data_IF_229413071573
#
_entry.id   IF_229413071573
#
_cell.length_a   1.000
_cell.length_b   1.000
_cell.length_c   1.000
_cell.angle_alpha   90.00
_cell.angle_beta   90.00
_cell.angle_gamma   90.00
#
_symmetry.space_group_name_H-M   'P 1'
#
loop_
_entity.id
_entity.type
_entity.pdbx_description
1 polymer ?
#
# COMPACT_ATOMS: atom_id res chain seq x y z
N UNK A 1 -47.86 44.24 -48.15
CA UNK A 1 -46.67 44.68 -47.71
C UNK A 1 -46.35 44.28 -46.51
N UNK A 2 -44.56 44.08 -46.27
CA UNK A 2 -44.35 43.76 -45.54
C UNK A 2 -44.01 44.17 -43.95
N UNK A 3 -43.96 43.36 -43.09
CA UNK A 3 -43.43 43.61 -41.98
C UNK A 3 -42.63 42.46 -41.01
N UNK A 4 -41.19 42.35 -42.11
CA UNK A 4 -40.12 41.49 -40.98
C UNK A 4 -39.93 41.65 -39.30
N UNK A 5 -39.79 40.97 -38.38
CA UNK A 5 -39.62 41.00 -37.12
C UNK A 5 -38.36 40.40 -36.60
N UNK A 6 -37.36 40.44 -36.54
CA UNK A 6 -35.75 40.07 -36.12
C UNK A 6 -36.11 39.25 -35.41
N UNK A 7 -35.03 38.24 -35.65
CA UNK A 7 -34.82 37.12 -34.42
C UNK A 7 -33.92 37.24 -33.61
N UNK A 8 -33.95 37.34 -32.37
CA UNK A 8 -32.81 37.90 -31.32
C UNK A 8 -32.37 36.44 -31.05
N UNK A 9 -31.18 36.17 -31.16
CA UNK A 9 -30.56 34.69 -30.58
C UNK A 9 -29.87 35.08 -29.46
N UNK A 10 -30.15 34.76 -28.30
CA UNK A 10 -29.20 34.98 -27.16
C UNK A 10 -28.92 33.58 -26.80
N UNK A 11 -27.43 33.80 -27.39
CA UNK A 11 -26.71 32.80 -27.14
C UNK A 11 -26.21 33.02 -25.29
N UNK A 12 -25.85 32.05 -24.68
CA UNK A 12 -25.41 31.84 -22.72
C UNK A 12 -24.01 31.89 -23.51
N UNK A 13 -23.54 32.88 -22.89
CA UNK A 13 -22.20 33.58 -21.78
C UNK A 13 -21.68 32.21 -20.75
N UNK A 14 -20.90 31.37 -21.16
CA UNK A 14 -20.58 30.29 -20.32
C UNK A 14 -19.23 31.76 -19.31
N UNK A 15 -19.81 31.70 -18.42
CA UNK A 15 -19.18 32.35 -17.47
C UNK A 15 -17.98 31.27 -16.63
N UNK A 16 -16.15 31.17 -17.16
CA UNK A 16 -15.90 30.11 -16.59
C UNK A 16 -15.65 30.99 -15.20
N UNK A 17 -16.24 30.58 -14.27
CA UNK A 17 -16.00 30.80 -12.72
C UNK A 17 -14.43 30.36 -12.24
N UNK A 18 -13.73 30.75 -12.15
CA UNK A 18 -12.20 30.39 -11.43
C UNK A 18 -12.40 30.24 -10.32
N UNK A 19 -12.42 29.11 -9.76
CA UNK A 19 -12.82 28.73 -8.10
C UNK A 19 -11.74 28.57 -7.72
N UNK A 20 -11.41 29.54 -6.86
CA UNK A 20 -10.50 29.93 -6.14
C UNK A 20 -10.40 28.96 -5.15
N UNK A 21 -9.46 27.72 -5.30
CA UNK A 21 -9.20 26.71 -4.38
C UNK A 21 -8.97 27.47 -3.17
N UNK A 22 -10.02 27.37 -2.02
CA UNK A 22 -9.54 28.40 -1.05
C UNK A 22 -8.51 27.40 -0.53
N UNK A 23 -6.95 27.47 0.10
CA UNK A 23 -5.99 26.73 -0.02
C UNK A 23 -6.28 26.47 1.97
N UNK A 24 -6.90 25.27 2.55
CA UNK A 24 -7.03 25.37 3.49
C UNK A 24 -5.66 25.33 4.26
N UNK A 25 -5.34 26.23 5.08
CA UNK A 25 -4.03 26.57 5.98
C UNK A 25 -4.24 25.02 7.48
N UNK A 26 -3.65 24.55 6.86
CA UNK A 26 -3.65 23.58 8.41
C UNK A 26 -2.92 24.13 9.34
N UNK A 27 -3.76 24.61 9.98
CA UNK A 27 -3.32 25.37 11.49
C UNK A 27 -3.06 24.02 12.50
N UNK A 28 -1.96 24.38 12.65
CA UNK A 28 -1.41 22.96 13.88
C UNK A 28 -1.30 23.93 14.97
N UNK A 29 -2.43 23.72 16.08
CA UNK A 29 -2.63 24.74 17.47
C UNK A 29 -1.37 23.57 18.04
N UNK A 30 -0.17 24.70 18.91
CA UNK A 30 0.28 23.78 19.76
C UNK A 30 -0.59 22.91 20.86
N UNK A 31 -0.42 21.63 21.28
CA UNK A 31 -0.96 20.81 21.78
C UNK A 31 -0.13 21.51 23.45
N UNK A 32 -1.08 22.23 24.06
CA UNK A 32 0.08 22.54 25.90
C UNK A 32 -0.53 21.00 26.39
N UNK A 33 0.85 20.34 27.03
CA UNK A 33 0.95 18.79 27.57
C UNK A 33 -0.12 19.45 28.99
N UNK A 34 -1.49 19.70 28.89
CA UNK A 34 -1.79 19.28 29.96
C UNK A 34 -2.60 18.04 30.27
N UNK A 35 -1.71 17.24 30.79
CA UNK A 35 -2.36 16.07 30.84
C UNK A 35 -3.38 15.78 31.78
N UNK A 36 -4.46 15.55 30.20
CA UNK A 36 -6.28 15.37 30.94
C UNK A 36 -6.53 14.44 30.09
N UNK A 37 -7.24 13.75 30.70
CA UNK A 37 -8.19 12.93 30.42
C UNK A 37 -9.86 12.99 29.80
N UNK A 38 -9.12 14.15 28.38
CA UNK A 38 -10.23 14.68 27.46
C UNK A 38 -10.45 13.98 26.30
N UNK A 39 -9.75 12.99 26.31
CA UNK A 39 -10.01 12.22 24.59
C UNK A 39 -10.42 10.68 24.83
N UNK A 40 -11.47 10.32 24.13
CA UNK A 40 -12.04 8.79 24.32
C UNK A 40 -10.70 7.78 24.39
N UNK A 41 -9.91 8.52 24.53
CA UNK A 41 -8.56 6.83 24.22
C UNK A 41 -7.97 6.65 25.49
N UNK A 42 -7.53 5.54 25.81
CA UNK A 42 -7.01 4.67 26.68
C UNK A 42 -5.86 6.16 27.19
N UNK A 43 -5.89 5.87 28.68
CA UNK A 43 -4.78 7.21 29.28
C UNK A 43 -3.96 6.45 28.98
N UNK A 44 -2.34 7.64 28.59
CA UNK A 44 -1.21 7.25 28.33
C UNK A 44 -0.42 6.86 29.50
N UNK A 45 0.66 5.78 29.14
CA UNK A 45 1.27 4.91 30.47
C UNK A 45 2.07 6.84 30.30
N UNK A 46 2.92 6.33 31.62
CA UNK A 46 4.17 7.03 32.25
C UNK A 46 4.89 6.81 31.76
N UNK A 47 5.89 7.92 31.27
CA UNK A 47 6.68 7.64 30.09
C UNK A 47 7.90 6.34 30.42
N UNK A 48 8.43 5.71 31.81
CA UNK A 48 8.84 5.23 32.09
C UNK A 48 8.81 3.30 31.43
N UNK A 49 6.99 2.92 32.05
CA UNK A 49 6.27 1.79 31.59
C UNK A 49 6.18 1.91 30.19
N UNK A 50 5.59 2.86 29.57
CA UNK A 50 5.46 2.92 27.87
C UNK A 50 6.78 2.78 27.48
N UNK A 51 8.16 3.18 28.05
CA UNK A 51 9.63 2.64 27.39
C UNK A 51 9.73 1.83 27.44
N UNK A 52 9.64 0.71 28.76
CA UNK A 52 9.40 -0.58 28.88
C UNK A 52 8.33 -1.35 28.07
N UNK A 53 7.57 -0.81 27.83
CA UNK A 53 6.55 -2.13 26.82
C UNK A 53 7.10 -1.57 25.28
N UNK A 54 7.45 -0.73 24.76
CA UNK A 54 8.16 -0.40 23.18
C UNK A 54 9.41 -0.77 23.60
N UNK A 55 10.35 -1.32 24.67
CA UNK A 55 11.44 -2.20 24.68
C UNK A 55 10.94 -3.83 24.34
N UNK A 56 9.98 -3.84 24.97
CA UNK A 56 9.76 -5.43 25.14
C UNK A 56 8.85 -5.81 23.70
N UNK A 57 8.14 -4.89 23.83
CA UNK A 57 7.50 -5.35 22.21
C UNK A 57 8.82 -5.37 20.76
N UNK A 58 10.02 -4.53 21.32
CA UNK A 58 11.18 -4.68 20.04
C UNK A 58 11.65 -5.56 20.12
N UNK A 59 11.42 -6.32 21.52
CA UNK A 59 12.57 -7.22 21.73
C UNK A 59 11.47 -8.58 21.16
N UNK A 60 10.54 -8.90 21.65
CA UNK A 60 9.39 -10.05 21.09
C UNK A 60 8.95 -9.52 19.26
N UNK A 61 9.46 -8.63 19.03
CA UNK A 61 9.04 -8.30 17.01
C UNK A 61 9.82 -9.34 16.55
N UNK A 62 11.17 -9.74 16.88
CA UNK A 62 12.61 -10.17 16.41
C UNK A 62 12.39 -11.78 17.06
N UNK A 63 11.29 -12.27 17.77
CA UNK A 63 11.32 -13.21 18.74
C UNK A 63 10.15 -13.94 18.73
N UNK A 64 9.18 -13.60 17.33
CA UNK A 64 8.42 -14.57 16.96
C UNK A 64 8.63 -15.71 17.01
N UNK A 65 8.13 -16.73 17.93
CA UNK A 65 8.53 -17.94 18.41
C UNK A 65 7.95 -18.95 17.11
N UNK A 66 7.47 -18.43 16.05
CA UNK A 66 7.66 -18.96 14.75
C UNK A 66 8.95 -19.48 14.01
N UNK A 67 9.68 -17.70 14.08
CA UNK A 67 11.34 -17.79 13.44
C UNK A 67 12.14 -18.48 14.38
N UNK A 68 12.46 -19.02 14.96
CA UNK A 68 13.29 -19.40 15.56
C UNK A 68 13.66 -20.90 15.24
N UNK A 69 12.79 -21.79 13.81
CA UNK A 69 12.75 -22.93 13.82
C UNK A 69 13.53 -22.84 12.76
N UNK A 70 14.23 -22.28 11.88
CA UNK A 70 15.00 -22.80 10.90
C UNK A 70 15.97 -20.98 9.93
N UNK A 71 17.18 -20.96 10.21
CA UNK A 71 17.75 -19.92 9.90
C UNK A 71 17.73 -19.35 8.43
N UNK A 72 16.90 -20.30 7.61
CA UNK A 72 16.63 -19.87 5.98
C UNK A 72 15.11 -19.30 5.92
N UNK A 73 14.35 -20.23 7.24
CA UNK A 73 13.09 -19.50 7.24
C UNK A 73 12.33 -18.63 7.75
N UNK A 74 13.39 -17.32 8.16
CA UNK A 74 13.62 -16.39 9.32
C UNK A 74 12.44 -15.19 8.85
N UNK A 75 11.67 -14.99 8.14
CA UNK A 75 11.04 -14.40 8.42
C UNK A 75 8.72 -14.93 7.78
N UNK A 76 8.88 -15.92 7.52
CA UNK A 76 7.69 -16.80 7.12
C UNK A 76 6.25 -17.20 8.22
N UNK A 77 5.72 -17.04 7.85
CA UNK A 77 4.73 -17.59 9.02
C UNK A 77 4.12 -19.18 8.23
N UNK A 78 3.90 -19.68 9.00
CA UNK A 78 3.79 -21.55 9.44
C UNK A 78 2.74 -21.68 8.35
N UNK A 79 1.71 -20.76 8.35
CA UNK A 79 0.60 -21.57 6.75
C UNK A 79 1.19 -20.34 5.76
N UNK A 80 2.16 -20.07 5.71
CA UNK A 80 2.73 -19.06 4.63
C UNK A 80 3.34 -20.36 3.65
N UNK A 81 2.91 -20.61 2.22
CA UNK A 81 3.85 -21.13 1.77
C UNK A 81 4.81 -20.54 0.92
N UNK A 82 5.99 -21.11 0.69
CA UNK A 82 7.30 -21.10 0.00
C UNK A 82 6.84 -20.80 -1.34
N UNK A 83 7.73 -19.39 -1.93
CA UNK A 83 7.63 -19.59 -3.39
C UNK A 83 8.69 -20.74 -3.83
N UNK A 84 8.31 -21.25 -5.32
CA UNK A 84 9.06 -22.08 -5.76
C UNK A 84 10.43 -21.61 -6.16
N UNK A 85 11.86 -22.29 -6.15
CA UNK A 85 12.82 -22.21 -5.92
C UNK A 85 13.19 -21.19 -7.50
N UNK A 86 13.50 -20.41 -8.03
CA UNK A 86 13.95 -19.97 -9.39
C UNK A 86 14.85 -21.32 -10.25
N UNK A 87 14.32 -21.52 -11.79
CA UNK A 87 14.72 -22.07 -12.40
C UNK A 87 16.31 -22.05 -12.90
N UNK A 88 16.72 -20.93 -12.98
CA UNK A 88 18.10 -20.32 -13.38
C UNK A 88 18.25 -19.54 -12.42
N UNK A 89 20.29 -19.71 -12.53
CA UNK A 89 20.80 -18.52 -11.29
C UNK A 89 21.46 -17.44 -12.90
N UNK A 90 21.61 -15.93 -12.12
CA UNK A 90 21.65 -14.81 -12.95
C UNK A 90 20.78 -14.12 -13.46
N UNK A 91 20.70 -13.45 -14.31
CA UNK A 91 19.53 -12.66 -15.34
C UNK A 91 19.52 -13.10 -16.55
N UNK A 92 20.09 -14.12 -17.00
CA UNK A 92 19.95 -14.67 -18.46
C UNK A 92 19.65 -15.83 -18.56
N UNK A 93 18.29 -15.79 -18.68
CA UNK A 93 17.41 -17.36 -19.33
C UNK A 93 18.44 -18.13 -20.24
N UNK A 94 18.61 -19.46 -19.95
CA UNK A 94 19.66 -20.50 -20.90
C UNK A 94 18.78 -20.80 -21.95
N UNK A 95 17.76 -21.49 -21.56
CA UNK A 95 16.66 -21.43 -22.76
C UNK A 95 16.40 -20.01 -23.65
N UNK A 96 15.21 -19.36 -23.23
CA UNK A 96 15.21 -18.28 -24.33
C UNK A 96 16.32 -17.21 -24.65
N UNK A 97 17.27 -17.10 -23.82
CA UNK A 97 18.45 -16.11 -23.99
C UNK A 97 17.70 -14.41 -23.19
N UNK A 98 16.73 -14.76 -23.00
CA UNK A 98 16.23 -13.25 -22.36
C UNK A 98 16.93 -12.67 -20.98
N UNK A 99 17.31 -11.50 -20.78
CA UNK A 99 18.10 -11.37 -19.59
C UNK A 99 16.86 -10.45 -18.56
N UNK A 100 16.81 -10.76 -17.69
CA UNK A 100 15.96 -9.62 -16.90
C UNK A 100 14.40 -10.40 -16.74
N UNK A 101 14.08 -11.16 -17.48
CA UNK A 101 12.84 -11.98 -17.46
C UNK A 101 12.45 -12.38 -16.07
N UNK A 102 11.29 -13.20 -15.85
CA UNK A 102 10.76 -14.22 -15.05
C UNK A 102 11.73 -15.09 -14.57
N UNK A 103 12.23 -15.34 -13.65
CA UNK A 103 13.16 -16.51 -13.34
C UNK A 103 12.44 -18.08 -13.17
N UNK A 104 11.27 -18.06 -13.37
CA UNK A 104 10.32 -19.19 -13.58
C UNK A 104 9.68 -19.08 -14.70
N UNK A 105 9.57 -20.11 -15.68
CA UNK A 105 8.69 -19.84 -16.65
C UNK A 105 7.21 -20.18 -16.47
N UNK A 106 6.39 -18.98 -16.74
CA UNK A 106 4.67 -18.98 -16.14
C UNK A 106 3.86 -20.33 -17.04
N UNK A 107 4.61 -20.42 -17.99
CA UNK A 107 3.69 -21.29 -19.08
C UNK A 107 4.57 -23.16 -18.69
N UNK A 108 5.15 -23.07 -17.40
CA UNK A 108 5.28 -24.43 -17.51
C UNK A 108 4.31 -25.50 -17.57
N UNK A 109 3.06 -24.84 -16.93
CA UNK A 109 1.77 -26.12 -17.24
C UNK A 109 0.75 -25.26 -18.62
N UNK A 110 0.85 -25.87 -19.33
CA UNK A 110 -0.09 -25.37 -20.28
C UNK A 110 -1.35 -24.91 -20.39
N UNK A 111 -2.14 -26.46 -19.24
CA UNK A 111 -3.47 -25.93 -18.94
C UNK A 111 -3.57 -25.66 -17.43
N UNK A 112 -3.00 -24.90 -16.71
CA UNK A 112 -3.14 -24.71 -15.44
C UNK A 112 -2.53 -23.03 -15.37
N UNK A 113 -3.90 -22.11 -14.37
CA UNK A 113 -2.74 -21.14 -14.23
C UNK A 113 -2.99 -20.85 -13.12
N UNK A 114 -2.65 -21.87 -12.57
CA UNK A 114 -1.82 -21.78 -10.91
C UNK A 114 -0.24 -21.28 -10.87
N UNK A 115 -0.06 -20.39 -10.02
CA UNK A 115 1.60 -20.01 -9.46
C UNK A 115 1.38 -20.29 -8.12
N UNK A 116 2.80 -21.02 -7.93
CA UNK A 116 3.08 -21.05 -6.00
C UNK A 116 1.72 -21.92 -5.97
N UNK A 117 0.54 -22.85 -6.30
CA UNK A 117 -0.54 -23.01 -6.05
C UNK A 117 -1.50 -22.30 -5.73
N UNK A 118 -1.40 -21.43 -6.30
CA UNK A 118 -2.59 -20.37 -6.11
C UNK A 118 -3.20 -20.18 -7.37
N UNK A 119 -4.20 -19.43 -7.74
CA UNK A 119 -4.73 -19.46 -9.10
C UNK A 119 -4.88 -17.99 -9.29
N UNK A 120 -3.67 -17.41 -10.63
CA UNK A 120 -3.42 -16.25 -10.84
C UNK A 120 -4.77 -15.55 -12.03
N UNK A 121 -5.20 -14.84 -11.59
CA UNK A 121 -5.93 -14.07 -12.77
C UNK A 121 -5.61 -12.99 -13.24
N UNK A 122 -6.24 -12.96 -14.78
CA UNK A 122 -5.28 -11.66 -15.65
C UNK A 122 -5.76 -10.01 -15.49
#
# INVERSE_FOLDING_TARGET
>A
MTLLKATTSMLPRTAMATHLVARRTLVTSAVRASGGFNRPGPPPLPAQEQKEFENLVKQKQNASPFLASDPEKGDMHPDARRKPRPEFEGETNPSTGEIGGPKNDPLKYDKEWTYGGRATDF
#
